data_IF_260524825412
#
_entry.id   IF_260524825412
#
_cell.length_a   1.000
_cell.length_b   1.000
_cell.length_c   1.000
_cell.angle_alpha   90.00
_cell.angle_beta   90.00
_cell.angle_gamma   90.00
#
_symmetry.space_group_name_H-M   'P 1'
#
loop_
_entity.id
_entity.type
_entity.pdbx_description
1 polymer ?
#
# COMPACT_ATOMS: atom_id res chain seq x y z
N UNK A 1 3.29 -4.01 -2.71
CA UNK A 1 3.26 -5.18 -2.09
C UNK A 1 3.82 -6.07 -0.80
N UNK A 2 5.40 -6.33 -1.49
CA UNK A 2 6.46 -6.83 -1.35
C UNK A 2 6.63 -7.08 0.01
N UNK A 3 6.67 -5.60 0.83
CA UNK A 3 6.86 -5.25 1.97
C UNK A 3 6.11 -5.68 3.47
N UNK A 4 4.77 -4.99 2.38
CA UNK A 4 3.90 -5.75 3.25
C UNK A 4 3.04 -6.63 3.66
N UNK A 5 3.56 -7.64 2.66
CA UNK A 5 2.92 -9.25 3.01
C UNK A 5 4.00 -9.56 3.97
N UNK A 6 5.21 -9.19 3.88
CA UNK A 6 6.77 -10.09 4.52
C UNK A 6 6.07 -9.35 6.00
N UNK A 7 5.14 -7.69 6.14
CA UNK A 7 5.76 -7.08 7.37
C UNK A 7 4.26 -8.12 8.20
N UNK A 8 3.38 -8.09 7.75
CA UNK A 8 2.38 -8.96 7.96
C UNK A 8 2.28 -10.47 8.52
N UNK A 9 2.89 -11.34 8.14
CA UNK A 9 3.61 -12.22 8.37
C UNK A 9 4.48 -12.51 9.37
N UNK A 10 5.43 -11.18 9.34
CA UNK A 10 6.11 -11.31 10.90
C UNK A 10 5.52 -10.90 11.63
N UNK A 11 4.30 -9.98 12.19
CA UNK A 11 3.46 -9.58 12.63
C UNK A 11 2.26 -10.33 13.34
N UNK A 12 2.63 -11.76 12.58
CA UNK A 12 1.38 -13.05 13.30
C UNK A 12 1.33 -13.12 14.82
N UNK A 13 2.49 -12.81 15.57
CA UNK A 13 2.15 -13.05 16.74
C UNK A 13 2.18 -11.50 17.29
N UNK A 14 1.32 -10.79 17.02
CA UNK A 14 1.21 -9.60 17.26
C UNK A 14 -0.55 -9.38 17.38
N UNK A 15 -1.06 -8.08 17.93
CA UNK A 15 -2.52 -7.54 17.34
C UNK A 15 -2.45 -6.78 16.43
N UNK A 16 -1.12 -6.48 15.86
CA UNK A 16 -0.98 -5.64 14.59
C UNK A 16 -1.18 -6.06 13.12
N UNK A 17 -1.30 -5.56 12.30
CA UNK A 17 -1.47 -5.76 10.64
C UNK A 17 -0.90 -5.02 9.87
N UNK A 18 -0.36 -5.41 9.06
CA UNK A 18 0.24 -4.92 8.17
C UNK A 18 -0.78 -4.56 6.63
N UNK A 19 -1.34 -3.35 6.14
CA UNK A 19 -2.18 -3.36 5.13
C UNK A 19 -1.47 -2.25 3.99
N UNK A 20 -2.06 -1.92 3.04
CA UNK A 20 -1.53 -0.96 1.91
C UNK A 20 -2.86 -0.72 1.11
N UNK A 21 -2.64 0.92 0.95
CA UNK A 21 -3.41 1.47 0.16
C UNK A 21 -2.72 2.30 -1.07
N UNK A 22 -3.38 2.31 -2.26
CA UNK A 22 -2.64 3.31 -3.45
C UNK A 22 -4.14 4.75 -3.88
N UNK A 23 -3.48 5.48 -4.01
CA UNK A 23 -4.71 6.58 -4.07
C UNK A 23 -5.07 6.76 -5.70
N UNK A 24 -5.34 5.58 -6.18
CA UNK A 24 -5.69 5.58 -7.66
C UNK A 24 -4.36 6.32 -8.28
N UNK A 25 -4.98 7.27 -9.59
CA UNK A 25 -4.59 8.63 -9.66
C UNK A 25 -5.21 9.51 -9.48
N UNK A 26 -4.99 9.92 -8.25
CA UNK A 26 -5.34 11.32 -7.39
C UNK A 26 -4.10 12.16 -8.27
N UNK A 27 -4.96 13.36 -8.05
CA UNK A 27 -3.71 14.36 -8.66
C UNK A 27 -3.31 14.69 -7.42
N UNK A 28 -1.68 13.96 -6.84
CA UNK A 28 -1.41 14.50 -6.26
C UNK A 28 -0.27 15.16 -6.23
N UNK A 29 0.61 15.98 -5.77
CA UNK A 29 2.47 17.15 -5.83
C UNK A 29 3.37 15.77 -6.48
N UNK A 30 3.29 14.38 -6.74
CA UNK A 30 3.94 13.52 -7.58
C UNK A 30 4.42 13.77 -8.38
N UNK A 31 3.68 15.04 -9.58
CA UNK A 31 3.91 15.07 -10.71
C UNK A 31 3.98 16.73 -10.66
N UNK A 32 4.26 16.72 -9.69
CA UNK A 32 5.12 19.09 -9.88
C UNK A 32 5.77 19.05 -10.70
N UNK A 33 6.72 18.23 -11.15
CA UNK A 33 7.94 18.98 -11.72
C UNK A 33 8.19 18.03 -13.29
N UNK A 34 6.47 17.68 -13.68
CA UNK A 34 6.54 16.82 -14.89
C UNK A 34 5.89 18.21 -15.95
N UNK A 35 5.99 17.61 -17.12
CA UNK A 35 5.79 18.79 -18.20
C UNK A 35 4.43 18.96 -17.97
N UNK A 36 3.92 20.65 -18.12
CA UNK A 36 2.74 20.93 -17.70
C UNK A 36 1.50 20.46 -19.11
N UNK A 37 2.13 20.05 -19.96
CA UNK A 37 0.92 18.97 -20.79
C UNK A 37 0.50 17.72 -19.90
N UNK A 38 1.87 17.05 -19.99
CA UNK A 38 1.92 15.77 -18.90
C UNK A 38 0.97 16.27 -17.71
N UNK A 39 1.27 16.80 -16.77
CA UNK A 39 0.57 17.33 -15.44
C UNK A 39 -1.12 17.76 -15.97
N UNK A 40 -1.47 17.95 -17.21
CA UNK A 40 -3.25 18.32 -17.34
C UNK A 40 -3.32 17.23 -17.87
N UNK A 41 -2.84 16.32 -18.57
CA UNK A 41 -3.49 14.88 -18.92
C UNK A 41 -3.63 13.93 -17.55
N UNK A 42 -2.47 14.45 -16.96
CA UNK A 42 -2.87 13.49 -15.55
C UNK A 42 -4.00 14.52 -14.82
N UNK A 43 -4.56 15.63 -14.93
CA UNK A 43 -5.48 15.87 -14.05
C UNK A 43 -6.66 15.67 -14.68
N UNK A 44 -6.75 15.67 -16.07
CA UNK A 44 -8.04 15.26 -16.83
C UNK A 44 -8.27 13.52 -16.53
N UNK A 45 -6.66 12.28 -16.52
CA UNK A 45 -7.34 11.22 -16.48
C UNK A 45 -7.47 10.59 -15.03
N UNK A 46 -7.09 11.13 -14.20
CA UNK A 46 -6.92 11.71 -12.77
C UNK A 46 -7.64 12.00 -11.65
N UNK A 47 -8.31 13.63 -12.05
CA UNK A 47 -9.34 14.23 -11.99
C UNK A 47 -10.12 14.35 -10.50
N UNK A 48 -9.29 13.93 -10.01
CA UNK A 48 -10.02 13.48 -8.08
C UNK A 48 -8.87 14.31 -7.48
N UNK A 49 -9.83 15.19 -6.50
CA UNK A 49 -9.09 16.11 -5.22
C UNK A 49 -8.20 14.76 -4.65
N UNK A 50 -7.08 15.56 -3.54
CA UNK A 50 -6.76 15.00 -2.72
C UNK A 50 -6.97 14.22 -1.32
N UNK A 51 -8.78 14.90 -1.49
CA UNK A 51 -9.14 14.12 -0.82
C UNK A 51 -10.26 12.56 -0.89
N UNK A 52 -10.49 12.83 -2.25
CA UNK A 52 -10.87 11.25 -2.96
C UNK A 52 -9.79 10.17 -2.78
N UNK A 53 -8.53 11.05 -3.07
CA UNK A 53 -7.21 10.08 -2.66
C UNK A 53 -6.71 9.63 -1.56
N UNK A 54 -7.14 10.07 -0.71
CA UNK A 54 -7.35 10.08 0.84
C UNK A 54 -7.67 8.60 1.03
N UNK A 55 -9.07 8.48 0.50
CA UNK A 55 -10.26 7.52 0.80
C UNK A 55 -9.65 6.21 1.06
N UNK A 56 -8.82 5.40 0.21
CA UNK A 56 -8.18 4.00 -0.06
C UNK A 56 -7.58 3.77 1.49
N UNK A 57 -6.61 5.27 1.99
CA UNK A 57 -5.38 5.03 3.15
C UNK A 57 -6.68 5.16 4.41
N UNK A 58 -7.55 5.68 4.52
CA UNK A 58 -8.40 5.95 5.47
C UNK A 58 -9.46 4.39 6.08
N UNK A 59 -9.77 4.03 4.17
CA UNK A 59 -10.73 2.75 4.03
C UNK A 59 -9.54 1.17 5.21
N UNK A 60 -8.39 1.42 4.04
CA UNK A 60 -7.20 0.27 4.75
C UNK A 60 -7.03 0.81 6.50
N UNK A 61 -7.11 1.87 7.10
CA UNK A 61 -6.98 1.86 8.30
C UNK A 61 -8.20 1.45 9.13
N UNK A 62 -9.41 1.90 8.94
CA UNK A 62 -10.85 1.13 9.68
C UNK A 62 -11.99 0.57 9.07
N UNK A 63 -11.75 -0.22 8.35
CA UNK A 63 -12.29 -1.26 7.67
C UNK A 63 -12.35 -2.36 8.71
N UNK A 64 -13.77 -2.66 9.69
CA UNK A 64 -13.56 -3.53 10.64
C UNK A 64 -13.29 -5.00 9.86
N UNK A 65 -13.61 -5.33 8.70
CA UNK A 65 -12.97 -6.57 7.89
C UNK A 65 -12.12 -6.39 7.27
N UNK A 66 -10.74 -5.75 7.41
CA UNK A 66 -9.85 -5.74 7.18
C UNK A 66 -8.80 -6.99 7.76
N UNK A 67 -8.08 -7.12 7.08
CA UNK A 67 -7.41 -8.47 6.91
C UNK A 67 -5.74 -8.39 6.58
N UNK A 68 -4.99 -8.64 7.23
CA UNK A 68 -3.54 -8.58 7.42
C UNK A 68 -2.88 -9.23 6.03
N UNK A 69 -2.30 -8.44 4.91
CA UNK A 69 -1.90 -7.85 3.55
C UNK A 69 -2.84 -7.77 2.90
N UNK A 70 -4.35 -6.89 2.79
CA UNK A 70 -5.05 -6.61 2.56
C UNK A 70 -4.28 -5.43 1.70
N UNK A 71 -5.08 -5.20 0.61
CA UNK A 71 -4.65 -3.69 -0.47
C UNK A 71 -6.07 -3.14 -0.64
N UNK A 72 -6.31 -1.85 -0.52
CA UNK A 72 -6.95 -0.64 -0.76
C UNK A 72 -6.58 0.09 -1.81
N UNK A 73 -7.65 0.06 -2.40
CA UNK A 73 -7.43 0.94 -3.78
C UNK A 73 -9.11 1.37 -4.72
N UNK A 74 -8.73 2.42 -5.38
CA UNK A 74 -10.78 2.41 -6.17
C UNK A 74 -10.66 1.33 -6.81
N UNK A 75 -12.23 0.79 -6.72
CA UNK A 75 -12.57 -0.49 -7.15
C UNK A 75 -12.95 0.02 -8.42
N UNK A 76 -12.68 0.76 -9.41
CA UNK A 76 -13.49 1.33 -10.39
C UNK A 76 -12.74 0.38 -11.78
N UNK A 77 -12.56 1.22 -13.14
CA UNK A 77 -11.59 0.87 -14.06
C UNK A 77 -10.42 1.44 -14.06
N UNK A 78 -9.52 0.36 -14.31
CA UNK A 78 -7.71 0.09 -14.01
C UNK A 78 -7.46 0.38 -13.15
N UNK A 79 -8.49 0.48 -11.79
CA UNK A 79 -7.95 1.03 -10.24
C UNK A 79 -7.52 2.88 -10.20
N UNK A 80 -7.92 3.15 -11.42
CA UNK A 80 -7.99 4.68 -11.25
C UNK A 80 -8.99 5.45 -11.01
N UNK A 81 -9.68 5.43 -10.77
CA UNK A 81 -11.35 5.51 -10.53
C UNK A 81 -11.98 4.62 -9.59
N UNK A 82 -13.37 4.83 -8.85
CA UNK A 82 -14.29 4.78 -7.92
C UNK A 82 -14.20 4.57 -6.59
N UNK A 83 -14.79 4.48 -5.60
CA UNK A 83 -14.80 4.35 -3.84
C UNK A 83 -14.11 3.65 -4.18
N UNK A 84 -12.90 3.51 -2.75
CA UNK A 84 -11.94 2.70 -2.06
C UNK A 84 -12.43 1.78 -1.52
N UNK A 85 -12.02 0.41 -2.37
CA UNK A 85 -12.32 -0.99 -2.48
C UNK A 85 -11.04 -2.05 -2.04
N UNK A 86 -11.03 -3.63 -1.66
CA UNK A 86 -10.43 -4.23 -2.41
C UNK A 86 -9.70 -4.65 -3.48
N UNK A 87 -8.77 -4.18 -4.08
CA UNK A 87 -8.06 -4.59 -5.18
C UNK A 87 -6.58 -5.42 -4.99
N UNK A 88 -6.29 -5.82 -6.21
CA UNK A 88 -5.48 -6.86 -6.21
C UNK A 88 -4.02 -6.55 -6.44
N UNK A 89 -3.17 -6.85 -5.82
CA UNK A 89 -1.54 -6.49 -6.36
C UNK A 89 -0.92 -7.72 -7.72
N UNK A 90 -0.01 -7.23 -8.05
CA UNK A 90 0.81 -7.70 -8.65
C UNK A 90 1.04 -9.66 -8.53
N UNK A 91 0.59 -10.17 -9.55
CA UNK A 91 1.27 -11.81 -9.52
C UNK A 91 2.21 -11.85 -8.64
N UNK A 92 3.49 -11.02 -9.62
CA UNK A 92 5.24 -11.21 -8.78
C UNK A 92 5.27 -10.93 -7.58
N UNK A 93 3.76 -10.19 -6.86
CA UNK A 93 4.24 -9.69 -5.48
C UNK A 93 4.00 -10.71 -4.09
N UNK A 94 2.89 -11.75 -4.72
CA UNK A 94 2.72 -13.21 -3.71
C UNK A 94 4.04 -14.04 -3.80
N UNK A 95 5.13 -13.32 -4.46
CA UNK A 95 6.46 -14.58 -4.39
C UNK A 95 7.03 -14.45 -3.32
N UNK A 96 7.40 -15.30 -2.64
CA UNK A 96 7.70 -15.57 -1.26
C UNK A 96 8.90 -15.27 -0.92
N UNK A 97 9.87 -15.14 -1.88
CA UNK A 97 11.25 -14.93 -1.89
C UNK A 97 11.63 -14.17 -2.32
N UNK A 98 10.95 -13.43 -3.06
CA UNK A 98 11.15 -12.25 -3.43
C UNK A 98 10.98 -10.78 -1.98
N UNK A 99 9.60 -11.64 -1.34
CA UNK A 99 9.29 -10.44 -0.53
C UNK A 99 10.24 -10.89 0.47
N UNK A 100 11.02 -12.08 1.46
CA UNK A 100 12.36 -11.83 2.20
C UNK A 100 13.40 -11.60 1.59
N UNK A 101 13.88 -11.27 -0.09
CA UNK A 101 14.67 -10.97 -0.31
C UNK A 101 14.66 -9.80 -0.46
N UNK A 102 13.55 -8.78 -0.45
CA UNK A 102 13.44 -7.79 -0.74
C UNK A 102 13.39 -6.95 1.05
N UNK A 103 13.33 -7.64 2.02
CA UNK A 103 13.44 -7.63 3.74
C UNK A 103 14.76 -7.14 4.10
N UNK A 104 15.41 -8.18 3.77
CA UNK A 104 16.65 -8.58 4.10
C UNK A 104 18.09 -7.50 2.99
N UNK A 105 17.45 -7.04 2.12
CA UNK A 105 18.42 -6.01 1.51
C UNK A 105 17.57 -4.45 1.67
N UNK A 106 16.73 -4.68 2.35
CA UNK A 106 15.73 -3.49 2.98
C UNK A 106 16.71 -3.23 4.21
N UNK A 107 16.93 -4.24 5.91
CA UNK A 107 17.86 -3.87 6.91
C UNK A 107 18.89 -3.97 6.58
N UNK A 108 19.22 -4.17 5.57
CA UNK A 108 21.15 -4.27 5.17
C UNK A 108 21.43 -2.73 4.74
N UNK A 109 20.56 -2.42 3.71
CA UNK A 109 20.81 -0.63 3.47
C UNK A 109 20.40 0.47 4.40
N UNK A 110 19.08 -0.01 5.22
CA UNK A 110 18.80 1.11 6.31
C UNK A 110 19.76 0.72 7.72
N UNK A 111 20.27 -0.15 8.06
CA UNK A 111 20.91 -0.53 8.51
C UNK A 111 19.92 -1.01 10.22
N UNK A 112 18.76 -1.00 9.91
CA UNK A 112 17.49 -1.04 10.85
C UNK A 112 17.11 -2.71 11.05
N UNK A 113 17.05 -3.28 11.84
CA UNK A 113 16.61 -4.56 11.97
C UNK A 113 15.31 -4.77 12.66
N UNK A 114 14.33 -5.65 11.72
CA UNK A 114 12.74 -5.81 12.42
C UNK A 114 12.95 -6.98 13.64
N UNK A 115 12.70 -6.71 14.79
CA UNK A 115 12.50 -7.75 15.79
C UNK A 115 11.15 -7.37 16.47
N UNK A 116 10.43 -8.89 16.14
CA UNK A 116 9.35 -8.62 17.01
C UNK A 116 9.13 -9.16 18.41
N UNK A 117 8.95 -8.24 19.39
CA UNK A 117 9.01 -9.13 20.42
C UNK A 117 8.11 -9.76 20.86
N UNK A 118 7.56 -11.23 20.49
CA UNK A 118 6.22 -11.90 20.88
C UNK A 118 6.12 -11.69 22.53
N UNK A 119 4.48 -11.21 22.98
CA UNK A 119 4.41 -11.45 24.60
C UNK A 119 4.75 -12.61 25.23
N UNK A 120 5.53 -13.00 25.63
CA UNK A 120 5.70 -14.41 26.22
C UNK A 120 5.32 -13.77 27.54
N UNK A 121 3.70 -14.26 27.78
CA UNK A 121 3.03 -14.31 29.29
C UNK A 121 3.75 -15.23 30.06
N UNK A 122 3.86 -14.35 30.97
CA UNK A 122 4.53 -15.12 32.64
C UNK A 122 3.37 -15.58 33.13
#
# INVERSE_FOLDING_TARGET
MLFTYELDRRLADTPATALAAHPGGASTEVFRYSPAAFRLAIVRLFGRTPAMGALPTLRAATDPRATGGDYYGPAGLFEIRGYPGRVKSSTRSYDRHRQESLWTASEKLTDVRFAVSGTTGS
#
